data_IF_377623725697
#
_entry.id   IF_377623725697
#
_cell.length_a   1.000
_cell.length_b   1.000
_cell.length_c   1.000
_cell.angle_alpha   90.00
_cell.angle_beta   90.00
_cell.angle_gamma   90.00
#
_symmetry.space_group_name_H-M   'P 1'
#
loop_
_entity.id
_entity.type
_entity.pdbx_description
1 polymer ?
#
# COMPACT_ATOMS: atom_id res chain seq x y z
N UNK A 1 25.05 -54.78 1.29
CA UNK A 1 26.07 -53.90 1.15
C UNK A 1 24.76 -53.14 0.47
N UNK A 2 24.03 -53.28 0.05
CA UNK A 2 22.38 -52.88 -0.83
C UNK A 2 22.10 -51.92 0.50
N UNK A 3 21.82 -52.25 1.29
CA UNK A 3 21.28 -52.35 2.45
C UNK A 3 21.35 -51.08 3.52
N UNK A 4 23.06 -50.51 3.66
CA UNK A 4 23.50 -49.43 3.97
C UNK A 4 23.74 -48.51 2.76
N UNK A 5 23.18 -48.56 1.53
CA UNK A 5 23.59 -47.27 0.43
C UNK A 5 22.25 -46.92 0.80
N UNK A 6 21.42 -47.55 0.98
CA UNK A 6 19.67 -46.88 0.80
C UNK A 6 19.62 -46.46 1.87
N UNK A 7 20.29 -46.93 3.50
CA UNK A 7 19.64 -45.69 4.41
C UNK A 7 20.71 -44.71 4.28
N UNK A 8 22.06 -44.50 3.46
CA UNK A 8 22.60 -43.40 3.53
C UNK A 8 21.87 -42.43 2.37
N UNK A 9 21.35 -42.80 1.47
CA UNK A 9 20.87 -41.93 0.44
C UNK A 9 19.44 -41.40 1.00
N UNK A 10 18.79 -42.17 1.84
CA UNK A 10 17.30 -41.41 2.83
C UNK A 10 18.04 -40.16 3.64
N UNK A 11 19.19 -40.73 4.03
CA UNK A 11 19.42 -39.78 5.39
C UNK A 11 20.17 -37.96 4.54
N UNK A 12 21.00 -38.61 3.06
CA UNK A 12 20.84 -37.31 2.57
C UNK A 12 20.25 -36.22 2.27
N UNK A 13 19.08 -37.15 1.49
CA UNK A 13 17.59 -36.96 1.02
C UNK A 13 17.03 -36.20 2.05
N UNK A 14 16.91 -36.11 3.54
CA UNK A 14 16.23 -35.80 4.35
C UNK A 14 17.34 -34.30 4.74
N UNK A 15 18.32 -34.37 4.58
CA UNK A 15 19.29 -33.32 4.83
C UNK A 15 19.62 -32.25 4.10
N UNK A 16 19.33 -32.65 2.86
CA UNK A 16 19.28 -31.56 1.69
C UNK A 16 17.82 -30.89 1.81
N UNK A 17 16.70 -32.13 1.91
CA UNK A 17 15.14 -31.29 2.40
C UNK A 17 15.31 -30.18 3.47
N UNK A 18 16.06 -30.49 4.47
CA UNK A 18 15.82 -29.45 5.60
C UNK A 18 16.80 -28.59 5.64
N UNK A 19 17.93 -28.24 4.48
CA UNK A 19 18.84 -27.63 4.11
C UNK A 19 18.00 -26.17 2.87
N UNK A 20 17.47 -26.79 2.31
CA UNK A 20 16.23 -26.50 1.32
C UNK A 20 14.88 -25.23 1.76
N UNK A 21 14.95 -26.28 3.37
CA UNK A 21 14.16 -25.70 4.25
C UNK A 21 14.26 -24.64 5.09
N UNK A 22 15.44 -24.68 4.98
CA UNK A 22 16.34 -23.69 6.39
C UNK A 22 16.62 -22.11 5.22
N UNK A 23 16.90 -22.51 3.73
CA UNK A 23 17.18 -21.33 3.13
C UNK A 23 15.60 -20.83 2.75
N UNK A 24 14.63 -21.35 2.93
CA UNK A 24 12.86 -20.77 3.00
C UNK A 24 12.55 -20.15 3.85
N UNK A 25 13.17 -20.60 5.26
CA UNK A 25 12.25 -20.13 6.45
C UNK A 25 13.61 -18.65 7.07
N UNK A 26 13.29 -17.61 6.83
CA UNK A 26 13.75 -16.58 6.97
C UNK A 26 13.51 -15.16 6.21
N UNK A 27 13.05 -15.47 5.54
CA UNK A 27 11.71 -14.12 4.36
C UNK A 27 10.50 -13.69 5.25
N UNK A 28 10.81 -13.30 6.76
CA UNK A 28 9.52 -12.56 7.52
C UNK A 28 8.92 -12.05 6.81
N UNK A 29 7.86 -12.22 6.09
CA UNK A 29 7.36 -10.94 5.18
C UNK A 29 6.57 -9.85 6.05
N UNK A 30 7.26 -8.56 5.78
CA UNK A 30 7.21 -7.59 6.46
C UNK A 30 5.78 -6.89 6.07
N UNK A 31 4.60 -7.46 6.52
CA UNK A 31 3.03 -7.22 6.16
C UNK A 31 3.75 -5.82 6.40
N UNK A 32 2.92 -5.21 5.64
CA UNK A 32 3.47 -3.02 5.90
C UNK A 32 1.86 -3.14 6.84
N UNK A 33 1.86 -2.23 7.48
CA UNK A 33 1.12 -1.79 8.24
C UNK A 33 -0.19 -1.16 7.30
N UNK A 34 -1.18 -1.48 7.83
CA UNK A 34 -2.44 -0.92 7.81
C UNK A 34 -2.71 0.67 8.16
N UNK A 35 -2.57 1.39 7.13
CA UNK A 35 -2.52 2.64 7.73
C UNK A 35 -3.36 3.79 6.41
N UNK A 36 -3.70 5.14 7.10
CA UNK A 36 -4.16 5.91 6.41
C UNK A 36 -2.63 6.49 6.06
N UNK A 37 -2.28 6.93 4.46
CA UNK A 37 -1.16 7.54 4.31
C UNK A 37 -1.04 8.27 3.25
N UNK A 38 -0.65 9.38 3.29
CA UNK A 38 -0.58 10.37 2.12
C UNK A 38 0.34 10.14 1.51
N UNK A 39 0.31 9.21 0.35
CA UNK A 39 1.44 9.44 -0.69
C UNK A 39 2.07 10.28 -1.21
N UNK A 40 1.04 11.10 -1.77
CA UNK A 40 1.47 12.58 -2.65
C UNK A 40 1.23 13.66 -2.08
N UNK A 41 1.76 14.87 -2.08
CA UNK A 41 1.56 16.04 -1.85
C UNK A 41 2.19 16.99 -2.46
N UNK A 42 1.28 17.71 -3.56
CA UNK A 42 1.98 18.95 -4.37
C UNK A 42 1.15 19.99 -3.90
N UNK A 43 2.03 21.51 -4.12
CA UNK A 43 0.86 22.59 -3.87
C UNK A 43 1.00 22.69 -2.34
N UNK A 44 0.06 23.82 -2.35
CA UNK A 44 -0.73 23.60 -0.74
C UNK A 44 -1.20 22.48 -0.67
N UNK A 45 -1.19 21.96 0.48
CA UNK A 45 -1.40 20.61 1.02
C UNK A 45 -1.57 20.98 2.66
N UNK A 46 -2.76 21.01 3.55
CA UNK A 46 -2.77 20.82 5.08
C UNK A 46 -3.75 19.96 5.71
N UNK A 47 -3.44 19.47 6.73
CA UNK A 47 -4.35 19.20 7.71
C UNK A 47 -4.96 19.25 9.25
N UNK A 48 -5.90 18.96 9.34
CA UNK A 48 -6.40 19.47 10.68
C UNK A 48 -6.57 17.99 11.41
N UNK A 49 -6.62 18.02 12.80
CA UNK A 49 -6.89 17.24 13.88
C UNK A 49 -8.44 17.63 13.67
N UNK A 50 -9.08 16.19 14.35
CA UNK A 50 -10.89 16.18 14.24
C UNK A 50 -11.37 17.56 15.57
N UNK A 51 -10.62 17.87 16.54
CA UNK A 51 -10.50 18.97 17.76
C UNK A 51 -10.13 20.27 17.32
N UNK A 52 -9.40 20.49 16.50
CA UNK A 52 -8.30 21.86 16.12
C UNK A 52 -8.99 22.29 15.07
N UNK A 53 -8.91 23.68 15.23
CA UNK A 53 -9.15 24.65 13.76
C UNK A 53 -8.14 25.38 13.10
N UNK A 54 -6.86 24.61 13.94
CA UNK A 54 -5.57 25.18 13.02
C UNK A 54 -5.51 24.38 11.52
N UNK A 55 -5.45 24.33 10.75
CA UNK A 55 -4.77 24.14 10.08
C UNK A 55 -3.43 23.80 9.68
N UNK A 56 -2.45 22.81 9.58
CA UNK A 56 -1.32 22.90 9.60
C UNK A 56 -0.31 22.22 8.18
N UNK A 57 0.65 22.12 7.70
CA UNK A 57 0.58 21.48 6.85
C UNK A 57 1.32 20.11 6.81
N UNK A 58 1.09 19.28 5.42
CA UNK A 58 0.90 17.88 5.45
C UNK A 58 1.55 17.34 4.33
N UNK A 59 2.48 16.64 4.35
CA UNK A 59 3.49 16.05 3.60
C UNK A 59 3.82 14.74 3.31
N UNK A 60 4.10 14.30 2.21
CA UNK A 60 3.80 12.78 1.79
C UNK A 60 4.84 12.12 2.47
N UNK A 61 4.26 11.08 3.09
CA UNK A 61 4.50 10.05 4.40
C UNK A 61 3.87 10.35 5.37
N UNK A 62 2.72 11.66 5.33
CA UNK A 62 2.11 11.50 6.85
C UNK A 62 1.03 10.40 7.12
N UNK A 63 0.70 10.44 8.60
CA UNK A 63 -0.06 9.46 8.45
C UNK A 63 -1.21 10.08 9.21
N UNK A 64 -2.28 9.23 8.44
CA UNK A 64 -3.70 9.97 9.04
C UNK A 64 -4.83 9.11 10.11
N UNK A 65 -5.18 9.48 10.64
CA UNK A 65 -6.02 9.21 12.04
C UNK A 65 -7.34 9.24 11.27
N UNK A 66 -8.67 8.26 11.68
CA UNK A 66 -9.76 8.71 11.72
C UNK A 66 -10.10 9.93 12.72
N UNK A 67 -11.60 10.94 12.05
CA UNK A 67 -11.31 12.21 12.05
C UNK A 67 -10.81 13.62 11.86
N UNK A 68 -9.77 13.25 11.16
CA UNK A 68 -8.56 14.53 10.68
C UNK A 68 -9.34 14.42 8.75
N UNK A 69 -8.98 15.90 8.94
CA UNK A 69 -9.38 16.64 7.61
C UNK A 69 -8.11 16.99 6.73
N UNK A 70 -8.00 16.83 5.28
CA UNK A 70 -6.93 17.20 4.31
C UNK A 70 -7.90 18.54 3.29
N UNK A 71 -7.12 19.52 3.44
CA UNK A 71 -7.77 19.65 2.49
C UNK A 71 -6.56 20.17 1.31
N UNK A 72 -6.60 20.84 -0.26
CA UNK A 72 -5.59 21.63 -0.78
C UNK A 72 -5.73 22.80 -0.97
N UNK A 73 -4.77 23.82 -1.28
CA UNK A 73 -5.04 25.02 -2.10
C UNK A 73 -5.41 25.32 -3.58
N UNK A 74 -5.51 26.05 -4.31
CA UNK A 74 -5.56 26.21 -5.67
C UNK A 74 -3.79 25.72 -6.68
N UNK A 75 -2.74 25.61 -6.05
CA UNK A 75 -2.14 25.22 -6.52
C UNK A 75 -1.84 23.26 -6.21
N UNK A 76 -2.61 23.17 -5.37
CA UNK A 76 -2.94 21.77 -4.38
C UNK A 76 -3.04 20.31 -4.90
N UNK A 77 -2.44 19.65 -5.03
CA UNK A 77 -3.05 18.19 -5.48
C UNK A 77 -2.58 17.31 -4.08
N UNK A 78 -3.10 16.24 -3.76
CA UNK A 78 -3.19 15.41 -3.31
C UNK A 78 -3.46 13.97 -3.53
N UNK A 79 -2.87 12.84 -2.57
CA UNK A 79 -3.10 11.77 -2.85
C UNK A 79 -3.16 10.47 -1.35
N UNK A 80 -4.27 9.98 -0.85
CA UNK A 80 -4.39 9.66 0.23
C UNK A 80 -4.86 7.66 -0.03
N UNK A 81 -3.73 6.84 0.11
CA UNK A 81 -3.59 5.11 0.57
C UNK A 81 -4.37 5.10 1.53
N UNK A 82 -5.60 3.99 1.87
CA UNK A 82 -6.12 3.61 2.37
C UNK A 82 -5.83 2.29 2.57
N UNK A 83 -5.15 1.77 3.44
CA UNK A 83 -5.31 0.34 3.97
C UNK A 83 -4.62 -0.68 2.69
N UNK A 84 -3.89 0.09 1.69
CA UNK A 84 -3.60 -0.33 0.58
C UNK A 84 -4.49 -0.89 -0.45
N UNK A 85 -5.49 -0.39 -0.11
CA UNK A 85 -6.25 -1.23 -0.86
C UNK A 85 -7.95 -0.04 -1.19
N UNK A 86 -7.43 1.56 -1.62
CA UNK A 86 -8.46 2.22 -1.57
C UNK A 86 -7.38 3.77 -1.53
N UNK A 87 -7.80 4.38 -2.61
CA UNK A 87 -7.07 5.93 -3.32
C UNK A 87 -7.72 6.65 -3.30
N UNK A 88 -7.58 8.00 -2.68
CA UNK A 88 -8.58 8.95 -2.68
C UNK A 88 -7.42 10.05 -3.37
N UNK A 89 -7.58 10.63 -4.31
CA UNK A 89 -7.01 11.87 -5.10
C UNK A 89 -7.91 12.83 -5.37
N UNK A 90 -7.35 13.99 -4.83
CA UNK A 90 -7.77 15.50 -4.55
C UNK A 90 -7.52 16.37 -4.77
N UNK A 91 -8.19 16.94 -6.30
CA UNK A 91 -7.55 18.18 -7.06
C UNK A 91 -7.41 19.33 -5.92
N UNK A 92 -7.45 20.46 -6.81
CA UNK A 92 -7.27 21.52 -6.02
C UNK A 92 -8.46 22.47 -5.34
N UNK A 93 -8.38 23.12 -4.44
CA UNK A 93 -9.40 23.73 -3.77
C UNK A 93 -10.25 22.37 -3.39
N UNK A 94 -9.76 21.69 -2.93
CA UNK A 94 -10.61 20.16 -2.28
C UNK A 94 -10.64 19.97 -0.83
N UNK A 95 -11.69 19.90 0.08
CA UNK A 95 -11.29 19.12 1.37
C UNK A 95 -12.55 18.06 1.73
N UNK A 96 -12.02 17.03 2.54
CA UNK A 96 -12.07 16.16 2.51
C UNK A 96 -11.70 15.77 4.11
N UNK A 97 -12.99 14.95 5.08
CA UNK A 97 -12.63 14.34 6.41
C UNK A 97 -12.52 13.15 6.34
N UNK A 98 -11.91 12.67 6.81
CA UNK A 98 -11.43 11.01 7.15
C UNK A 98 -12.91 10.00 7.92
N UNK A 99 -13.59 10.28 8.15
CA UNK A 99 -14.56 9.76 8.88
C UNK A 99 -13.96 9.14 10.30
N UNK A 100 -14.53 9.56 11.30
CA UNK A 100 -14.02 8.08 12.51
C UNK A 100 -14.72 6.99 12.23
N UNK A 101 -15.65 6.45 11.78
CA UNK A 101 -15.95 5.04 11.06
C UNK A 101 -14.79 4.26 10.30
N UNK A 102 -14.22 5.08 9.85
CA UNK A 102 -13.14 4.40 8.82
C UNK A 102 -12.10 3.79 10.01
N UNK A 103 -12.01 2.34 9.78
CA UNK A 103 -11.22 0.98 10.72
C UNK A 103 -10.82 0.36 9.50
N UNK A 104 -9.89 -0.35 9.94
CA UNK A 104 -9.52 -1.98 10.05
C UNK A 104 -9.77 -2.80 11.27
N UNK A 105 -10.66 -4.07 10.87
CA UNK A 105 -11.00 -4.83 11.93
C UNK A 105 -9.71 -5.30 12.31
N UNK A 106 -9.48 -5.45 14.09
CA UNK A 106 -8.58 -6.06 14.62
C UNK A 106 -8.76 -7.40 14.89
N UNK A 107 -7.29 -8.20 14.33
CA UNK A 107 -7.30 -9.67 14.02
C UNK A 107 -8.29 -10.24 12.13
N UNK A 108 -9.10 -9.35 11.88
CA UNK A 108 -9.49 -9.65 10.60
C UNK A 108 -8.77 -8.34 9.48
N UNK A 109 -7.55 -8.07 8.71
CA UNK A 109 -7.37 -6.99 7.96
C UNK A 109 -8.06 -7.05 6.69
N UNK A 110 -8.49 -8.04 6.54
CA UNK A 110 -9.57 -8.32 5.29
C UNK A 110 -10.90 -7.28 4.88
N UNK A 111 -11.13 -7.03 6.41
CA UNK A 111 -12.48 -6.47 6.64
C UNK A 111 -11.84 -4.90 6.80
N UNK A 112 -12.52 -3.29 6.07
CA UNK A 112 -12.14 -2.41 5.66
C UNK A 112 -13.02 -1.76 5.46
N UNK A 113 -13.15 -0.72 6.58
CA UNK A 113 -14.16 0.37 5.88
C UNK A 113 -13.88 1.92 6.20
N UNK A 114 -13.71 2.27 5.08
CA UNK A 114 -13.46 3.26 4.48
C UNK A 114 -14.94 4.50 4.51
N UNK A 115 -14.78 6.09 5.00
CA UNK A 115 -15.51 6.68 4.85
C UNK A 115 -15.17 8.13 4.75
N UNK A 116 -15.35 9.25 3.60
CA UNK A 116 -14.63 10.12 3.66
C UNK A 116 -15.97 11.28 3.52
N UNK A 117 -16.06 12.41 4.22
CA UNK A 117 -16.82 12.89 3.94
C UNK A 117 -15.89 13.81 3.21
N UNK A 118 -16.44 14.61 1.74
CA UNK A 118 -16.38 15.51 0.80
C UNK A 118 -17.07 16.87 1.29
N UNK A 119 -16.47 17.82 1.68
CA UNK A 119 -16.62 18.93 1.99
C UNK A 119 -16.92 20.03 0.75
N UNK A 120 -15.84 19.87 -0.03
CA UNK A 120 -16.08 20.82 -1.20
C UNK A 120 -15.09 20.01 -2.52
N UNK A 121 -14.98 20.56 -3.43
CA UNK A 121 -13.99 20.68 -4.54
C UNK A 121 -13.89 18.95 -5.18
N UNK A 122 -13.17 18.16 -5.41
CA UNK A 122 -13.44 16.98 -6.36
C UNK A 122 -12.20 15.76 -5.71
N UNK A 123 -12.91 14.63 -5.56
CA UNK A 123 -11.85 13.53 -5.45
C UNK A 123 -12.45 12.47 -6.15
N UNK A 124 -11.27 11.97 -6.97
CA UNK A 124 -11.04 10.62 -7.25
C UNK A 124 -10.85 9.72 -6.81
N UNK A 125 -11.62 8.69 -6.35
CA UNK A 125 -11.55 7.21 -5.77
C UNK A 125 -11.22 5.92 -6.48
N UNK A 126 -9.91 5.40 -6.26
CA UNK A 126 -10.01 4.04 -6.59
C UNK A 126 -9.90 3.16 -6.03
N UNK A 127 -10.71 2.29 -5.83
CA UNK A 127 -11.28 1.07 -4.68
C UNK A 127 -10.89 -0.15 -5.14
N UNK A 128 -9.92 -1.12 -4.96
CA UNK A 128 -10.38 -2.30 -5.88
C UNK A 128 -10.80 -3.08 -4.56
N UNK A 129 -11.31 -4.67 -5.54
CA UNK A 129 -12.64 -5.41 -5.25
C UNK A 129 -12.30 -5.60 -3.48
N UNK A 130 -13.35 -5.33 -2.69
CA UNK A 130 -12.82 -5.70 -1.17
C UNK A 130 -13.09 -7.59 -1.36
N UNK A 131 -12.50 -8.46 -0.62
CA UNK A 131 -13.13 -9.96 -0.47
C UNK A 131 -13.89 -10.26 1.10
N UNK A 132 -14.05 -9.09 1.26
CA UNK A 132 -14.45 -9.84 3.28
C UNK A 132 -16.07 -8.92 2.67
N UNK A 133 -16.88 -9.70 2.87
CA UNK A 133 -18.38 -8.83 2.61
C UNK A 133 -19.18 -7.74 3.31
N UNK A 134 -17.82 -7.29 4.40
CA UNK A 134 -18.21 -6.35 5.62
C UNK A 134 -17.38 -5.11 5.07
N UNK A 135 -16.53 -5.40 4.02
CA UNK A 135 -15.95 -4.28 3.95
C UNK A 135 -16.58 -3.32 2.41
N UNK A 136 -16.58 -1.94 3.04
CA UNK A 136 -17.34 -0.85 2.40
C UNK A 136 -16.18 0.33 2.14
N UNK A 137 -16.05 1.17 1.21
CA UNK A 137 -15.90 2.24 0.79
C UNK A 137 -17.36 3.61 0.35
N UNK A 138 -16.97 4.52 0.98
CA UNK A 138 -18.21 5.19 1.07
C UNK A 138 -17.79 6.60 0.84
N UNK A 139 -18.08 7.45 0.18
CA UNK A 139 -17.46 8.88 -0.21
C UNK A 139 -19.22 9.90 0.13
N UNK A 140 -19.66 10.69 0.80
CA UNK A 140 -20.85 11.44 1.18
C UNK A 140 -20.25 12.60 1.24
N UNK A 141 -21.72 13.84 1.36
CA UNK A 141 -21.95 14.78 0.87
C UNK A 141 -23.17 15.25 1.51
N UNK A 142 -23.22 16.29 2.48
CA UNK A 142 -24.50 15.91 3.36
C UNK A 142 -25.26 14.62 3.46
N UNK A 143 -26.46 14.85 2.55
CA UNK A 143 -27.56 13.44 2.57
C UNK A 143 -26.69 12.33 1.23
N UNK A 144 -26.04 12.88 0.44
CA UNK A 144 -25.84 11.49 -0.79
C UNK A 144 -24.52 10.98 0.17
N UNK A 145 -24.49 10.24 -0.56
CA UNK A 145 -23.62 8.23 0.00
C UNK A 145 -23.66 7.82 -1.29
N UNK A 146 -22.36 7.86 -1.42
CA UNK A 146 -21.91 6.72 -3.12
C UNK A 146 -20.93 5.46 -2.39
N UNK A 147 -21.47 4.56 -2.34
CA UNK A 147 -21.01 3.51 -1.61
C UNK A 147 -20.61 2.43 -2.93
N UNK A 148 -19.35 2.00 -2.84
CA UNK A 148 -18.56 1.07 -4.15
C UNK A 148 -17.84 0.11 -3.88
N UNK A 149 -18.18 -1.24 -4.68
CA UNK A 149 -17.38 -2.44 -4.00
C UNK A 149 -16.30 -2.47 -5.57
N UNK A 150 -14.89 -1.76 -5.60
CA UNK A 150 -14.12 -1.99 -6.71
C UNK A 150 -14.74 -1.25 -8.15
N UNK A 151 -14.45 0.07 -8.05
CA UNK A 151 -14.71 1.26 -8.59
C UNK A 151 -13.75 2.16 -9.38
N UNK A 152 -13.78 3.00 -10.23
CA UNK A 152 -13.05 4.10 -10.11
C UNK A 152 -13.98 5.40 -10.58
N UNK A 153 -14.28 6.07 -9.85
CA UNK A 153 -14.99 7.00 -10.08
C UNK A 153 -14.59 8.59 -9.01
N UNK A 154 -15.11 9.57 -10.14
CA UNK A 154 -15.51 10.89 -9.65
C UNK A 154 -16.45 11.48 -9.00
N UNK A 155 -15.98 12.03 -7.13
CA UNK A 155 -16.95 12.86 -6.53
C UNK A 155 -16.71 14.25 -6.17
N UNK A 156 -17.15 15.11 -6.83
CA UNK A 156 -16.79 16.75 -7.04
C UNK A 156 -18.76 17.11 -6.96
N UNK A 157 -18.16 18.17 -5.32
CA UNK A 157 -18.88 19.00 -4.92
C UNK A 157 -18.97 20.66 -5.39
N UNK A 158 -19.50 20.93 -5.92
CA UNK A 158 -19.55 22.33 -6.47
C UNK A 158 -19.84 23.35 -5.40
N UNK A 159 -19.40 24.88 -5.71
CA UNK A 159 -19.42 25.76 -4.51
C UNK A 159 -21.49 26.30 -4.18
N UNK A 160 -22.15 25.41 -5.35
CA UNK A 160 -23.26 25.56 -4.90
C UNK A 160 -24.00 24.59 -4.11
N UNK A 161 -23.24 23.51 -3.61
CA UNK A 161 -23.74 22.47 -2.85
C UNK A 161 -23.78 21.33 -3.51
N UNK A 162 -23.83 21.89 -5.03
CA UNK A 162 -24.30 20.85 -6.05
C UNK A 162 -23.37 19.25 -5.61
N UNK A 163 -24.16 18.39 -5.93
CA UNK A 163 -22.87 16.82 -6.21
C UNK A 163 -23.06 16.40 -7.83
N UNK A 164 -22.05 16.18 -8.06
CA UNK A 164 -21.67 15.78 -9.28
C UNK A 164 -20.67 14.30 -9.23
N UNK A 165 -21.43 13.07 -9.48
CA UNK A 165 -20.89 11.33 -9.28
C UNK A 165 -20.40 11.21 -10.91
N UNK A 166 -19.39 11.21 -11.08
CA UNK A 166 -18.83 10.08 -12.54
C UNK A 166 -18.45 8.71 -12.32
N UNK A 167 -18.50 7.76 -13.07
CA UNK A 167 -18.04 6.52 -12.71
C UNK A 167 -17.70 6.59 -14.62
N UNK A 168 -16.15 6.08 -13.88
CA UNK A 168 -14.96 5.64 -15.07
C UNK A 168 -15.19 4.01 -14.92
N UNK A 169 -15.16 3.30 -13.97
CA UNK A 169 -15.16 1.93 -13.71
C UNK A 169 -16.61 1.22 -12.93
N UNK A 170 -16.98 0.32 -13.60
CA UNK A 170 -17.77 -0.53 -12.97
C UNK A 170 -19.05 -0.07 -12.40
N UNK A 171 -19.59 0.37 -10.91
CA UNK A 171 -20.53 0.84 -10.77
C UNK A 171 -20.83 0.91 -9.59
N UNK A 172 -21.41 2.12 -9.44
CA UNK A 172 -21.67 3.26 -7.85
C UNK A 172 -22.75 3.18 -7.15
N UNK A 173 -23.62 2.88 -5.83
CA UNK A 173 -24.68 2.83 -5.72
C UNK A 173 -24.24 4.09 -4.75
N UNK A 174 -25.58 5.15 -5.51
CA UNK A 174 -25.57 6.55 -4.35
C UNK A 174 -27.35 6.21 -4.01
N UNK A 175 -27.08 6.92 -2.68
CA UNK A 175 -28.12 6.61 -1.95
C UNK A 175 -28.26 8.42 -1.33
N UNK A 176 -29.99 8.91 -1.64
CA UNK A 176 -29.89 10.23 -1.11
C UNK A 176 -31.13 10.25 -1.06
N UNK A 177 -31.42 10.57 0.19
CA UNK A 177 -33.44 10.98 0.76
C UNK A 177 -33.96 9.82 0.86
N UNK A 178 -33.12 8.33 1.14
CA UNK A 178 -34.29 7.37 0.85
C UNK A 178 -34.65 7.12 0.33
N UNK A 179 -33.91 7.40 -1.07
CA UNK A 179 -34.02 6.87 -2.44
C UNK A 179 -32.27 6.41 -2.90
N UNK A 180 -32.24 5.02 -3.64
CA UNK A 180 -31.09 4.30 -4.16
C UNK A 180 -30.90 4.20 -6.14
N UNK A 181 -29.71 4.31 -6.32
CA UNK A 181 -29.72 4.48 -7.38
C UNK A 181 -27.98 3.42 -7.57
N UNK A 182 -28.26 2.84 -8.88
CA UNK A 182 -26.97 2.20 -9.17
C UNK A 182 -26.51 2.59 -10.24
N UNK A 183 -25.42 3.69 -10.06
CA UNK A 183 -25.12 4.65 -11.72
C UNK A 183 -23.65 3.36 -12.39
N UNK A 184 -23.93 2.60 -13.02
CA UNK A 184 -23.26 2.49 -14.01
C UNK A 184 -21.85 3.43 -14.86
N UNK A 185 -20.57 2.84 -14.88
CA UNK A 185 -19.84 3.10 -15.80
C UNK A 185 -20.59 4.06 -16.96
N UNK A 186 -19.85 5.11 -17.70
CA UNK A 186 -19.82 6.09 -18.46
C UNK A 186 -20.69 7.17 -18.26
N UNK A 187 -21.67 7.14 -17.09
CA UNK A 187 -22.46 7.71 -16.69
C UNK A 187 -22.04 8.93 -15.09
N UNK A 188 -22.75 9.92 -15.67
CA UNK A 188 -22.40 10.80 -14.49
C UNK A 188 -23.61 11.21 -13.68
N UNK A 189 -23.89 11.30 -12.33
CA UNK A 189 -25.28 11.95 -11.57
C UNK A 189 -25.03 13.38 -11.59
N UNK A 190 -26.08 13.58 -11.41
CA UNK A 190 -25.79 15.42 -11.45
C UNK A 190 -26.94 16.04 -10.24
N UNK A 191 -27.10 16.21 -9.45
CA UNK A 191 -27.73 16.52 -7.89
C UNK A 191 -27.57 17.78 -7.68
N UNK A 192 -28.42 18.26 -7.87
CA UNK A 192 -28.81 19.58 -7.20
C UNK A 192 -28.64 20.11 -5.18
N UNK A 193 -28.16 20.84 -5.01
CA UNK A 193 -27.80 21.00 -3.67
C UNK A 193 -29.09 20.05 -2.97
N UNK A 194 -28.59 19.81 -1.46
CA UNK A 194 -29.95 18.93 -0.67
C UNK A 194 -30.92 19.79 -0.56
N UNK A 195 -31.35 20.87 -0.25
CA UNK A 195 -32.70 21.94 0.03
C UNK A 195 -33.62 21.72 -1.34
N UNK A 196 -33.34 21.56 -2.52
CA UNK A 196 -33.59 21.36 -3.57
C UNK A 196 -34.22 19.26 -4.00
N UNK A 197 -35.43 19.28 -3.37
CA UNK A 197 -35.94 17.56 -3.95
C UNK A 197 -35.95 17.40 -5.64
N UNK A 198 -35.52 16.02 -5.38
CA UNK A 198 -35.36 15.16 -6.90
C UNK A 198 -36.59 14.17 -6.44
N UNK A 199 -37.63 14.12 -7.64
CA UNK A 199 -38.72 13.01 -7.46
C UNK A 199 -38.24 11.83 -7.57
N UNK A 200 -37.20 12.08 -8.73
CA UNK A 200 -36.25 10.44 -8.35
C UNK A 200 -35.07 10.65 -9.20
N UNK A 201 -33.59 9.80 -8.23
CA UNK A 201 -32.47 9.89 -9.21
C UNK A 201 -32.50 9.64 -10.62
N UNK A 202 -32.89 8.76 -11.14
CA UNK A 202 -32.95 8.30 -12.47
C UNK A 202 -32.75 9.80 -13.44
N UNK A 203 -33.97 10.61 -13.11
CA UNK A 203 -34.03 11.79 -13.78
C UNK A 203 -32.63 13.05 -14.30
N UNK A 204 -31.59 13.15 -13.08
CA UNK A 204 -30.57 13.35 -12.90
C UNK A 204 -29.29 12.57 -13.45
N UNK A 205 -29.62 11.40 -14.01
CA UNK A 205 -28.30 10.50 -14.65
C UNK A 205 -28.30 10.91 -16.24
N UNK A 206 -27.14 11.01 -16.39
CA UNK A 206 -26.45 11.21 -18.03
C UNK A 206 -25.62 10.84 -18.63
N UNK A 207 -25.01 10.52 -19.50
CA UNK A 207 -23.83 9.86 -20.13
C UNK A 207 -22.72 11.27 -19.58
N UNK A 208 -21.65 11.08 -18.93
CA UNK A 208 -20.39 11.87 -18.74
C UNK A 208 -20.21 12.42 -20.11
N UNK A 209 -20.03 13.80 -20.02
CA UNK A 209 -19.71 14.76 -20.98
C UNK A 209 -18.55 14.17 -21.73
N UNK A 210 -17.97 14.50 -23.07
CA UNK A 210 -17.18 14.32 -23.78
C UNK A 210 -15.89 14.94 -23.36
N UNK A 211 -16.83 16.20 -23.02
CA UNK A 211 -15.57 17.41 -22.09
C UNK A 211 -14.88 17.32 -21.24
N UNK A 212 -15.65 16.57 -20.38
CA UNK A 212 -14.94 15.53 -19.35
C UNK A 212 -14.42 15.00 -19.43
N UNK A 213 -14.64 13.85 -19.66
CA UNK A 213 -13.45 12.66 -20.34
C UNK A 213 -12.32 13.39 -21.15
N UNK A 214 -12.20 14.02 -21.32
CA UNK A 214 -11.18 14.78 -22.39
C UNK A 214 -10.55 15.64 -21.39
N UNK A 215 -10.60 16.31 -20.00
CA UNK A 215 -10.21 16.93 -18.97
C UNK A 215 -9.07 16.39 -18.41
N UNK A 216 -7.73 17.26 -18.49
CA UNK A 216 -6.31 16.30 -18.05
C UNK A 216 -6.48 15.75 -16.60
N UNK A 217 -8.09 15.81 -15.77
CA UNK A 217 -7.89 15.36 -14.59
C UNK A 217 -8.30 14.38 -14.42
N UNK A 218 -9.45 13.89 -15.41
CA UNK A 218 -10.25 12.85 -15.64
C UNK A 218 -8.98 11.67 -16.85
N UNK A 219 -8.34 12.29 -17.35
CA UNK A 219 -7.06 11.16 -18.37
C UNK A 219 -5.98 10.82 -17.51
N UNK A 220 -5.76 11.98 -16.41
CA UNK A 220 -4.32 11.69 -15.47
C UNK A 220 -5.16 10.59 -14.44
N UNK A 221 -6.32 10.59 -13.72
CA UNK A 221 -6.71 9.84 -12.84
C UNK A 221 -6.88 8.22 -13.50
N UNK A 222 -7.27 8.23 -14.94
CA UNK A 222 -7.62 6.65 -15.43
C UNK A 222 -6.03 6.27 -15.33
N UNK A 223 -5.05 7.08 -15.65
CA UNK A 223 -3.93 6.43 -15.90
C UNK A 223 -3.05 6.29 -14.66
N UNK A 224 -3.45 6.93 -13.63
CA UNK A 224 -2.92 6.78 -12.01
C UNK A 224 -3.31 5.23 -11.38
N UNK A 225 -4.50 5.34 -11.94
CA UNK A 225 -5.23 3.63 -11.66
C UNK A 225 -5.05 2.23 -11.66
N UNK A 226 -4.47 2.59 -13.30
CA UNK A 226 -3.36 1.58 -13.40
C UNK A 226 -2.21 0.78 -12.72
N UNK A 227 -1.95 2.52 -12.31
CA UNK A 227 -0.63 2.05 -11.44
C UNK A 227 -1.02 1.75 -10.33
N UNK A 228 -1.61 2.41 -9.26
CA UNK A 228 -2.52 1.98 -8.51
C UNK A 228 -2.62 0.56 -8.26
N UNK A 229 -3.13 -0.14 -9.34
CA UNK A 229 -3.48 -1.28 -9.15
C UNK A 229 -2.19 -2.48 -9.26
N UNK A 230 -1.37 -2.13 -10.62
CA UNK A 230 0.05 -2.72 -10.09
C UNK A 230 1.07 -3.02 -8.76
N UNK A 231 1.01 -1.47 -8.26
CA UNK A 231 1.39 -1.25 -7.35
C UNK A 231 1.06 -2.20 -6.10
N UNK A 232 -0.34 -2.16 -6.06
CA UNK A 232 -1.14 -2.61 -4.83
C UNK A 232 -1.17 -4.52 -5.17
N UNK A 233 -0.76 -5.16 -6.46
CA UNK A 233 -0.59 -6.02 -6.66
C UNK A 233 0.57 -6.60 -6.45
N UNK A 234 1.93 -5.92 -6.84
CA UNK A 234 3.16 -6.31 -5.94
C UNK A 234 3.42 -6.16 -4.44
N UNK A 235 2.36 -5.21 -3.66
CA UNK A 235 2.53 -5.70 -2.48
C UNK A 235 1.64 -6.50 -1.44
N UNK A 236 0.75 -7.32 -2.74
CA UNK A 236 0.05 -8.35 -1.31
C UNK A 236 0.86 -9.74 -1.48
N UNK A 237 0.96 -10.19 -0.11
CA UNK A 237 1.80 -11.20 0.16
C UNK A 237 1.14 -12.76 -0.23
N UNK A 238 2.43 -13.28 -1.00
CA UNK A 238 2.03 -14.16 -1.54
C UNK A 238 0.85 -15.75 -1.51
N UNK A 239 0.01 -15.37 -0.69
CA UNK A 239 -0.71 -16.67 -0.20
C UNK A 239 -2.15 -16.79 -1.16
N UNK A 240 -2.17 -15.37 -1.76
CA UNK A 240 -3.42 -15.66 -3.10
C UNK A 240 -2.64 -16.38 -4.68
N UNK A 241 -1.12 -16.43 -4.54
CA UNK A 241 -0.95 -17.01 -5.39
C UNK A 241 -0.19 -18.38 -5.49
N UNK A 242 -0.17 -18.85 -4.32
CA UNK A 242 0.05 -20.50 -3.70
C UNK A 242 -0.77 -21.47 -3.52
N UNK A 243 -2.37 -21.15 -3.97
CA UNK A 243 -3.29 -21.78 -4.09
C UNK A 243 -3.59 -22.69 -5.43
N UNK A 244 -2.44 -21.75 -6.14
CA UNK A 244 -2.65 -22.71 -8.10
C UNK A 244 -1.07 -23.43 -7.84
N UNK A 245 0.18 -22.81 -7.27
CA UNK A 245 0.95 -23.33 -7.49
C UNK A 245 1.36 -24.43 -6.95
N UNK A 246 0.49 -24.75 -5.55
CA UNK A 246 0.71 -26.13 -4.77
C UNK A 246 1.02 -27.33 -5.61
N UNK A 247 -0.60 -27.20 -6.57
CA UNK A 247 -0.92 -28.45 -6.94
C UNK A 247 -0.58 -29.41 -8.27
N UNK A 248 0.50 -28.08 -9.07
CA UNK A 248 1.17 -28.24 -9.83
C UNK A 248 2.88 -28.97 -9.15
N UNK A 249 3.16 -28.91 -8.08
CA UNK A 249 4.68 -29.35 -7.90
C UNK A 249 4.75 -31.17 -7.12
N UNK A 250 3.10 -31.81 -6.63
CA UNK A 250 3.15 -33.12 -6.67
C UNK A 250 3.66 -33.89 -7.73
N UNK A 251 2.90 -33.37 -9.13
CA UNK A 251 3.20 -34.64 -10.01
C UNK A 251 4.83 -34.39 -10.83
N UNK A 252 5.55 -33.65 -10.55
CA UNK A 252 7.14 -33.65 -10.51
C UNK A 252 7.87 -34.78 -9.76
N UNK A 253 7.31 -34.27 -8.19
CA UNK A 253 8.33 -35.41 -7.26
C UNK A 253 7.47 -36.85 -7.54
N UNK A 254 6.34 -36.86 -7.83
CA UNK A 254 6.48 -38.17 -8.25
C UNK A 254 7.09 -39.31 -9.52
N UNK A 255 7.16 -38.54 -10.39
CA UNK A 255 8.17 -38.81 -11.46
C UNK A 255 9.34 -38.60 -11.21
N UNK A 256 10.00 -38.16 -10.68
CA UNK A 256 11.42 -38.39 -9.98
C UNK A 256 11.98 -39.53 -9.23
N UNK A 257 10.82 -39.66 -8.32
CA UNK A 257 11.14 -41.16 -7.50
C UNK A 257 10.50 -42.12 -8.74
N UNK A 258 9.66 -42.37 -9.31
CA UNK A 258 9.70 -43.49 -9.98
C UNK A 258 10.82 -43.66 -11.34
N UNK A 259 11.50 -42.57 -11.66
CA UNK A 259 13.00 -43.00 -12.41
C UNK A 259 14.06 -43.77 -11.56
N UNK A 260 13.81 -42.82 -10.36
CA UNK A 260 15.29 -43.68 -9.18
C UNK A 260 15.01 -45.17 -8.84
N UNK A 261 13.74 -45.40 -8.57
CA UNK A 261 13.58 -47.07 -8.28
C UNK A 261 13.66 -47.87 -9.55
N UNK A 262 13.57 -47.62 -10.78
CA UNK A 262 14.01 -48.56 -12.08
C UNK A 262 14.98 -48.28 -12.83
N UNK A 263 15.77 -47.44 -12.61
CA UNK A 263 17.32 -46.89 -13.30
C UNK A 263 18.55 -48.45 -12.92
N UNK A 264 18.69 -48.90 -14.08
CA UNK A 264 19.99 -49.58 -13.86
C UNK A 264 21.25 -49.21 -13.19
N UNK A 265 22.07 -50.32 -13.09
CA UNK A 265 23.38 -50.01 -11.75
C UNK A 265 24.08 -49.04 -13.24
N UNK A 266 23.95 -48.74 -14.08
CA UNK A 266 24.96 -48.12 -14.74
C UNK A 266 24.16 -46.74 -15.02
N UNK A 267 22.67 -46.53 -14.85
CA UNK A 267 22.53 -45.33 -14.72
C UNK A 267 22.61 -44.52 -13.05
N UNK A 268 22.72 -45.41 -12.01
CA UNK A 268 22.92 -45.20 -10.82
C UNK A 268 24.53 -44.79 -10.37
N UNK A 269 25.37 -45.36 -11.54
CA UNK A 269 26.66 -45.07 -11.23
C UNK A 269 27.00 -43.75 -11.65
N UNK A 270 26.20 -42.95 -12.91
CA UNK A 270 26.24 -41.71 -13.29
C UNK A 270 25.47 -40.72 -12.43
N UNK A 271 24.35 -41.26 -11.55
CA UNK A 271 23.89 -40.36 -10.69
C UNK A 271 25.44 -40.12 -9.26
N UNK A 272 25.72 -40.68 -8.97
CA UNK A 272 26.86 -41.19 -8.26
C UNK A 272 27.88 -40.27 -8.55
N UNK A 273 28.53 -40.35 -9.50
CA UNK A 273 29.18 -39.34 -10.29
C UNK A 273 28.98 -37.92 -10.52
N UNK A 274 27.85 -38.02 -11.12
CA UNK A 274 27.61 -36.18 -11.32
C UNK A 274 27.47 -35.41 -9.20
N UNK A 275 26.97 -36.28 -8.60
CA UNK A 275 26.86 -36.02 -7.30
C UNK A 275 28.52 -35.57 -6.63
N UNK A 276 29.57 -36.65 -6.69
CA UNK A 276 30.72 -36.94 -6.58
C UNK A 276 31.75 -35.27 -7.09
N UNK A 277 31.20 -35.13 -7.84
CA UNK A 277 31.12 -33.79 -9.06
C UNK A 277 31.01 -32.20 -8.74
N UNK A 278 29.81 -32.72 -7.85
CA UNK A 278 29.10 -31.17 -7.64
C UNK A 278 29.40 -30.80 -6.32
N UNK A 279 30.01 -32.25 -5.33
CA UNK A 279 30.54 -31.58 -3.92
C UNK A 279 31.94 -31.87 -4.00
N UNK A 280 32.98 -31.93 -4.23
CA UNK A 280 33.80 -32.05 -4.45
C UNK A 280 34.82 -30.90 -3.25
N UNK A 281 34.78 -31.06 -2.45
CA UNK A 281 35.68 -30.09 -1.06
C UNK A 281 36.95 -29.33 -2.31
N UNK A 282 37.13 -27.68 -2.56
CA UNK A 282 38.06 -27.12 -2.71
C UNK A 282 39.58 -27.16 -2.33
N UNK A 283 40.16 -27.29 -2.52
CA UNK A 283 41.94 -27.90 -2.02
C UNK A 283 42.08 -26.59 -1.50
N UNK A 284 42.65 -26.32 -0.39
CA UNK A 284 42.98 -25.27 0.31
C UNK A 284 43.83 -24.59 -0.11
N UNK A 285 43.60 -23.06 -0.66
CA UNK A 285 44.81 -22.31 -0.66
C UNK A 285 45.52 -22.03 0.85
N UNK A 286 46.98 -22.19 0.65
CA UNK A 286 47.72 -21.74 1.52
C UNK A 286 47.49 -20.31 2.01
N UNK A 287 47.09 -19.72 3.90
CA UNK A 287 46.83 -18.86 4.13
C UNK A 287 48.35 -18.35 4.59
N UNK A 288 48.99 -17.22 4.17
CA UNK A 288 49.73 -15.79 4.15
C UNK A 288 49.60 -15.55 5.91
N UNK A 289 50.83 -15.44 6.57
CA UNK A 289 50.72 -15.33 7.58
C UNK A 289 50.73 -13.69 7.92
N UNK A 290 49.82 -13.40 9.40
CA UNK A 290 49.60 -11.51 9.34
C UNK A 290 51.09 -11.53 10.31
N UNK A 291 50.75 -9.81 10.19
CA UNK A 291 51.83 -9.25 10.73
C UNK A 291 52.11 -8.74 12.29
N UNK A 292 53.23 -8.51 12.85
CA UNK A 292 52.47 -8.99 14.18
C UNK A 292 52.17 -6.97 14.95
N UNK A 293 51.84 -7.13 15.95
CA UNK A 293 51.16 -6.12 16.45
C UNK A 293 51.80 -4.46 16.81
N UNK A 294 51.71 -3.85 16.65
CA UNK A 294 51.79 -2.65 17.09
C UNK A 294 51.94 -2.42 18.34
N UNK A 295 53.28 -1.59 19.23
CA UNK A 295 53.82 -1.18 20.37
C UNK A 295 53.48 0.23 20.40
N UNK A 296 51.86 0.55 21.36
CA UNK A 296 52.09 1.92 21.47
C UNK A 296 52.73 2.47 22.85
N UNK A 297 53.49 2.90 22.89
CA UNK A 297 54.73 3.92 23.56
C UNK A 297 53.84 5.04 24.65
N UNK A 298 53.90 5.51 25.58
CA UNK A 298 53.11 6.29 26.32
C UNK A 298 53.51 7.72 26.45
N UNK A 299 51.77 8.40 26.75
CA UNK A 299 51.63 9.92 26.27
C UNK A 299 52.23 10.56 27.71
N UNK A 300 53.31 11.37 27.76
CA UNK A 300 54.04 11.78 28.58
C UNK A 300 53.21 13.23 28.51
N UNK A 301 52.70 14.01 29.86
CA UNK A 301 51.67 15.17 30.13
C UNK A 301 52.40 16.25 30.14
N UNK A 302 51.46 17.53 30.57
CA UNK A 302 52.36 19.10 30.27
C UNK A 302 51.76 20.36 29.23
N UNK A 303 51.62 21.00 29.05
CA UNK A 303 50.78 22.17 29.67
C UNK A 303 50.06 23.30 29.38
N UNK A 304 49.31 23.66 30.24
CA UNK A 304 48.42 24.86 30.14
C UNK A 304 48.95 26.19 29.23
N UNK A 305 47.88 27.14 28.68
CA UNK A 305 47.81 28.17 29.04
C UNK A 305 47.07 29.44 28.19
N UNK A 306 45.91 30.28 28.96
CA UNK A 306 45.41 31.00 28.69
C UNK A 306 44.79 31.21 27.24
N UNK A 307 43.34 31.37 27.04
CA UNK A 307 42.51 33.22 27.32
C UNK A 307 41.61 33.36 27.03
N UNK A 308 40.92 34.50 27.92
CA UNK A 308 39.55 34.11 28.15
C UNK A 308 38.81 35.82 27.46
N UNK A 309 38.02 35.80 26.93
CA UNK A 309 37.20 36.90 26.70
C UNK A 309 35.78 36.46 26.24
N UNK A 310 34.41 36.44 26.93
CA UNK A 310 33.68 37.39 27.64
C UNK A 310 32.58 38.38 26.58
N UNK A 311 31.88 38.27 26.68
CA UNK A 311 30.49 39.00 25.92
C UNK A 311 29.27 38.91 26.18
N UNK A 312 28.76 39.14 27.28
CA UNK A 312 26.96 38.85 27.86
C UNK A 312 26.74 40.34 26.28
N UNK A 313 25.02 39.92 26.52
CA UNK A 313 23.99 40.99 26.30
C UNK A 313 23.08 40.17 25.82
N UNK A 314 22.30 40.25 27.18
CA UNK A 314 20.90 41.18 27.44
C UNK A 314 19.91 41.28 26.83
N UNK A 315 19.10 40.31 26.67
CA UNK A 315 17.55 40.75 27.04
C UNK A 315 16.68 41.90 27.13
N UNK A 316 15.87 42.32 26.34
CA UNK A 316 14.91 43.62 27.08
C UNK A 316 13.79 43.02 27.07
N UNK A 317 12.88 42.26 28.15
CA UNK A 317 11.59 42.47 28.12
C UNK A 317 10.98 44.23 27.19
N UNK A 318 9.64 43.93 26.77
CA UNK A 318 8.48 45.20 26.68
C UNK A 318 7.36 44.46 26.89
N UNK A 319 6.69 44.27 27.75
CA UNK A 319 5.49 44.69 27.55
C UNK A 319 4.50 46.02 28.26
N UNK A 320 2.83 46.16 28.02
CA UNK A 320 2.16 46.22 26.85
C UNK A 320 1.71 47.67 27.46
N UNK A 321 1.35 48.60 26.48
CA UNK A 321 -0.15 49.53 26.38
C UNK A 321 -0.46 49.68 24.58
#
# INVERSE_FOLDING_TARGET
>A
MKTRIIIIAVLVALVVIALIGLRSAARAKITPPLVVRLTEARGTVERRAPDSFVWRPARAGALFSPGESIRTGADGRATIVFFGRAEARLDKNTEIEISKETSVTAGNRRRQVVRLEAVKGRVWSRVLKFLDKNSRYEVFHSTTVATVRGTAFNFAVEESGGVNIDVAESVVTVARAGQELALSENYRLSLPPEDVVIPNLDEAVSPIPEEVQKEEWFTENERADAQFETEAAAGQPAEEATAVGVMGTLSEVGAAVDIALTADSSEQAALKNAYDTLFAAPTAATVDEPPPPVVNEPTTPLDTSASATGSAATNPLIAPQ
#
